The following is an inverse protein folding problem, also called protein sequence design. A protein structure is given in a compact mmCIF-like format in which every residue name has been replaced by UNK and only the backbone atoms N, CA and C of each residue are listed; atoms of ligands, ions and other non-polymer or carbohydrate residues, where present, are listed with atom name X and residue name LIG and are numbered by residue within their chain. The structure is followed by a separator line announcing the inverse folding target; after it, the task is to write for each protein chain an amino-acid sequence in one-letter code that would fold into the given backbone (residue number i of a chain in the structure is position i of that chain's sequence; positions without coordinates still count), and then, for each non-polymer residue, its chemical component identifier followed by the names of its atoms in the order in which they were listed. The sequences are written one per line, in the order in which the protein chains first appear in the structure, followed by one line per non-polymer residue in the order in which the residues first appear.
data_IF_913417825345
#
_entry.id   IF_913417825345
#
_cell.length_a   1.000
_cell.length_b   1.000
_cell.length_c   1.000
_cell.angle_alpha   90.00
_cell.angle_beta   90.00
_cell.angle_gamma   90.00
#
_symmetry.space_group_name_H-M   'P 1'
#
loop_
_entity.id
_entity.type
_entity.pdbx_description
1 polymer ?
#
# COMPACT_ATOMS: atom_id res chain seq x y z
N UNK A 1 -18.90 15.74 5.63
CA UNK A 1 -18.57 14.51 4.84
C UNK A 1 -18.92 13.89 3.88
N UNK A 2 -17.72 13.82 2.62
CA UNK A 2 -18.32 13.41 1.62
C UNK A 2 -19.27 11.95 1.42
N UNK A 3 -20.08 12.38 1.03
CA UNK A 3 -21.02 11.15 0.66
C UNK A 3 -20.73 10.48 -0.45
N UNK A 4 -19.00 9.69 -0.41
CA UNK A 4 -18.56 9.00 -1.86
C UNK A 4 -19.81 7.69 -1.95
N UNK A 5 -20.20 6.96 -0.51
CA UNK A 5 -20.69 5.79 -1.01
C UNK A 5 -22.11 6.12 -2.16
N UNK A 6 -22.72 7.23 -2.11
CA UNK A 6 -23.99 7.96 -2.94
C UNK A 6 -22.95 8.15 -4.53
N UNK A 7 -22.09 9.07 -4.42
CA UNK A 7 -21.13 8.95 -5.93
C UNK A 7 -20.75 7.50 -6.39
N UNK A 8 -20.67 6.89 -5.69
CA UNK A 8 -19.65 5.72 -6.70
C UNK A 8 -20.71 4.75 -7.07
N UNK A 9 -21.86 5.00 -5.97
CA UNK A 9 -23.09 3.68 -6.62
C UNK A 9 -24.03 4.49 -8.09
N UNK A 10 -23.75 5.98 -8.15
CA UNK A 10 -23.81 6.64 -9.52
C UNK A 10 -23.70 6.34 -10.34
N UNK A 11 -22.27 5.71 -10.44
CA UNK A 11 -21.72 5.41 -11.62
C UNK A 11 -22.63 4.84 -12.84
N UNK A 12 -22.89 5.37 -14.11
CA UNK A 12 -23.11 4.80 -15.11
C UNK A 12 -22.27 3.48 -15.60
N UNK A 13 -21.15 3.43 -15.67
CA UNK A 13 -20.38 2.84 -16.57
C UNK A 13 -20.56 1.56 -15.87
N UNK A 14 -20.53 0.09 -16.81
CA UNK A 14 -20.38 -1.40 -16.50
C UNK A 14 -19.11 -1.45 -16.31
N UNK A 15 -18.87 -2.73 -15.64
CA UNK A 15 -19.33 -3.50 -14.65
C UNK A 15 -19.80 -2.48 -13.50
N UNK A 16 -21.59 -2.47 -12.92
CA UNK A 16 -22.00 -1.92 -11.87
C UNK A 16 -20.76 -1.95 -10.68
N UNK A 17 -20.62 -0.91 -10.11
CA UNK A 17 -20.28 -1.51 -8.51
C UNK A 17 -18.58 -1.17 -8.47
N UNK A 18 -17.88 -1.46 -9.57
CA UNK A 18 -16.26 -1.63 -9.42
C UNK A 18 -15.64 -0.71 -8.74
N UNK A 19 -16.29 0.26 -8.13
CA UNK A 19 -15.46 1.33 -7.61
C UNK A 19 -16.00 0.97 -6.16
N UNK A 20 -16.58 -0.02 -5.57
CA UNK A 20 -16.89 -0.16 -3.99
C UNK A 20 -15.61 -0.37 -3.44
N UNK A 21 -14.87 -1.37 -3.86
CA UNK A 21 -13.69 -1.61 -3.29
C UNK A 21 -12.82 -0.80 -3.11
N UNK A 22 -12.62 0.63 -4.16
CA UNK A 22 -12.04 1.90 -3.40
C UNK A 22 -12.41 2.28 -2.46
N UNK A 23 -13.75 2.49 -1.97
CA UNK A 23 -14.56 2.92 -0.95
C UNK A 23 -13.87 1.97 0.40
N UNK A 24 -14.35 0.58 0.20
CA UNK A 24 -13.59 -0.04 1.36
C UNK A 24 -12.20 0.62 1.87
N UNK A 25 -11.67 0.26 0.96
CA UNK A 25 -9.76 0.65 0.79
C UNK A 25 -9.91 2.02 1.35
N UNK A 26 -10.09 2.81 0.96
CA UNK A 26 -10.27 4.14 1.59
C UNK A 26 -10.60 4.54 3.21
N UNK A 27 -11.71 3.64 3.41
CA UNK A 27 -12.33 4.25 4.53
C UNK A 27 -11.51 2.94 5.55
N UNK A 28 -10.97 1.95 5.32
CA UNK A 28 -10.72 0.93 5.95
C UNK A 28 -9.39 0.70 5.92
N UNK A 29 -8.36 0.28 5.02
CA UNK A 29 -6.96 0.05 4.98
C UNK A 29 -6.15 0.99 4.01
N UNK A 30 -6.62 2.45 4.87
CA UNK A 30 -5.82 3.59 3.93
C UNK A 30 -5.64 4.38 5.15
N UNK A 31 -4.17 4.67 5.45
CA UNK A 31 -3.78 6.15 6.02
C UNK A 31 -2.35 6.72 5.54
N UNK A 32 -2.44 7.67 6.17
CA UNK A 32 -1.09 8.44 5.96
C UNK A 32 -0.26 7.89 5.75
N UNK A 33 0.92 7.80 4.49
CA UNK A 33 2.33 7.35 5.15
C UNK A 33 2.59 8.12 6.40
N UNK A 34 3.63 6.89 7.25
CA UNK A 34 3.83 7.38 8.19
C UNK A 34 3.17 7.13 9.64
N UNK A 35 1.80 6.88 9.27
CA UNK A 35 0.56 7.14 10.60
C UNK A 35 1.15 5.60 11.13
N UNK A 36 1.18 5.70 12.69
CA UNK A 36 0.28 6.65 13.35
C UNK A 36 1.95 7.61 13.97
N UNK A 37 2.97 7.70 13.68
CA UNK A 37 4.16 8.60 13.67
C UNK A 37 4.24 9.44 12.35
N UNK A 38 5.79 9.93 11.87
CA UNK A 38 6.10 10.51 10.87
C UNK A 38 6.85 9.48 10.02
N UNK A 39 6.63 9.87 8.84
CA UNK A 39 7.65 9.39 7.17
C UNK A 39 9.11 9.29 7.88
N UNK A 40 10.03 8.40 7.74
CA UNK A 40 11.61 8.62 7.40
C UNK A 40 11.81 8.28 6.08
N UNK A 41 13.67 8.15 6.23
CA UNK A 41 14.15 8.02 4.79
C UNK A 41 14.13 6.85 4.55
N UNK A 42 13.72 5.51 5.25
CA UNK A 42 13.29 3.96 4.71
C UNK A 42 12.12 3.93 4.66
N UNK A 43 10.97 4.43 4.86
CA UNK A 43 9.97 4.51 4.65
C UNK A 43 9.75 5.38 2.75
N UNK A 44 10.03 6.67 3.07
CA UNK A 44 10.64 7.23 1.79
C UNK A 44 10.82 6.61 0.79
N UNK A 45 12.15 6.04 0.86
CA UNK A 45 13.11 4.58 0.28
C UNK A 45 12.01 3.78 -0.44
N UNK A 46 11.62 2.91 0.52
CA UNK A 46 10.19 1.45 0.29
C UNK A 46 8.93 2.05 -0.45
N UNK A 47 8.88 3.58 -0.77
CA UNK A 47 7.40 4.21 -1.43
C UNK A 47 8.14 4.09 -2.42
N UNK A 48 8.88 4.98 -2.60
CA UNK A 48 9.82 5.26 -3.89
C UNK A 48 10.31 4.59 -4.80
N UNK A 49 11.07 3.64 -4.22
CA UNK A 49 11.55 2.12 -5.64
C UNK A 49 10.61 0.99 -5.60
N UNK A 50 8.69 1.67 -5.38
CA UNK A 50 7.85 0.46 -5.93
C UNK A 50 7.80 -0.75 -5.29
N UNK A 51 8.70 -1.12 -3.87
CA UNK A 51 8.84 -2.46 -3.52
C UNK A 51 7.26 -2.72 -2.93
N UNK A 52 6.05 -2.04 -2.76
CA UNK A 52 5.04 -2.06 -2.23
C UNK A 52 4.02 -2.60 -3.49
N UNK A 53 4.00 -1.53 -4.47
CA UNK A 53 3.37 -1.96 -5.74
C UNK A 53 4.09 -3.60 -6.31
N UNK A 54 4.81 -3.54 -5.88
CA UNK A 54 5.81 -4.90 -7.01
C UNK A 54 5.08 -6.32 -6.13
N UNK A 55 5.28 -5.73 -4.51
CA UNK A 55 4.20 -7.25 -3.49
C UNK A 55 3.15 -7.38 -4.05
N UNK A 56 2.44 -6.57 -3.90
CA UNK A 56 0.61 -6.18 -4.68
C UNK A 56 0.46 -7.22 -5.78
N UNK A 57 1.42 -7.10 -6.93
CA UNK A 57 1.86 -7.48 -8.75
C UNK A 57 1.45 -8.79 -8.57
N UNK A 58 3.36 -8.86 -7.53
CA UNK A 58 3.43 -10.91 -7.39
C UNK A 58 1.92 -11.99 -7.32
N UNK A 59 1.19 -10.33 -6.30
CA UNK A 59 -0.18 -11.81 -5.74
C UNK A 59 -1.06 -11.44 -6.78
N UNK A 60 -1.41 -10.59 -7.40
CA UNK A 60 -2.32 -9.84 -8.51
C UNK A 60 -1.77 -11.10 -9.78
N UNK A 61 -0.66 -11.28 -10.24
CA UNK A 61 -0.07 -12.25 -11.30
C UNK A 61 -0.11 -13.42 -10.89
N UNK A 62 -0.87 -14.15 -9.62
CA UNK A 62 -0.87 -15.42 -9.31
C UNK A 62 0.58 -15.95 -8.70
N UNK A 63 1.68 -15.37 -8.54
CA UNK A 63 2.58 -15.81 -8.51
C UNK A 63 3.27 -16.26 -7.15
N UNK A 64 2.88 -15.63 -6.17
CA UNK A 64 2.76 -15.70 -4.19
C UNK A 64 1.29 -15.44 -3.61
N UNK A 65 1.40 -16.17 -2.80
CA UNK A 65 0.14 -15.90 -2.19
C UNK A 65 0.27 -14.88 -1.39
N UNK A 66 -0.52 -13.77 -0.84
CA UNK A 66 -0.73 -12.95 0.07
C UNK A 66 0.32 -12.75 1.40
N UNK A 67 0.96 -13.86 1.52
CA UNK A 67 1.37 -14.21 2.68
C UNK A 67 2.87 -14.25 2.54
N UNK A 68 3.11 -14.97 1.43
CA UNK A 68 4.55 -14.99 0.84
C UNK A 68 5.32 -13.85 0.47
N UNK A 69 4.19 -13.29 -0.44
CA UNK A 69 4.70 -11.63 -1.21
C UNK A 69 4.81 -10.79 0.40
N UNK A 70 4.03 -10.95 1.66
CA UNK A 70 4.68 -9.64 2.23
C UNK A 70 5.69 -10.25 2.75
N UNK A 71 5.88 -11.85 3.42
CA UNK A 71 7.00 -12.04 3.75
C UNK A 71 8.54 -11.93 2.90
N UNK A 72 8.71 -11.94 1.67
CA UNK A 72 9.62 -11.14 0.66
C UNK A 72 9.99 -10.32 0.47
N UNK A 73 8.52 -9.19 0.54
CA UNK A 73 8.66 -7.96 0.97
C UNK A 73 9.19 -7.41 1.97
N UNK A 74 9.45 -7.94 3.15
CA UNK A 74 9.60 -7.86 4.75
C UNK A 74 11.13 -8.22 4.64
N UNK A 75 11.39 -9.00 3.93
CA UNK A 75 13.03 -9.24 3.67
C UNK A 75 13.79 -8.19 3.23
N UNK A 76 13.35 -7.88 2.16
CA UNK A 76 13.30 -6.34 1.29
C UNK A 76 13.98 -5.27 1.88
N UNK A 77 12.66 -5.10 2.70
CA UNK A 77 12.58 -3.88 3.78
C UNK A 77 13.71 -3.83 5.05
N UNK A 78 14.05 -5.05 5.36
CA UNK A 78 15.25 -5.07 6.62
C UNK A 78 16.14 -4.52 6.04
N UNK A 79 17.41 -4.21 4.79
CA UNK A 79 18.12 -3.72 4.43
C UNK A 79 18.17 -2.50 3.78
N UNK A 80 16.82 -1.87 4.46
CA UNK A 80 16.79 -0.75 3.67
C UNK A 80 16.54 0.32 5.03
N UNK A 81 16.41 -0.31 6.05
CA UNK A 81 16.06 0.01 7.56
C UNK A 81 17.48 -0.04 8.07
N UNK A 82 18.63 -1.28 8.10
CA UNK A 82 19.36 -1.15 8.11
C UNK A 82 20.76 -0.22 7.46
N UNK A 83 20.35 0.18 6.38
CA UNK A 83 21.40 0.91 6.07
C UNK A 83 21.05 2.62 6.68
N UNK A 84 19.85 2.91 6.22
CA UNK A 84 19.33 4.45 7.15
C UNK A 84 19.39 4.08 8.67
N UNK A 85 19.45 3.36 9.25
CA UNK A 85 20.08 3.32 10.96
C UNK A 85 21.55 3.85 10.86
N UNK A 86 22.69 2.84 10.31
CA UNK A 86 23.76 2.99 10.08
C UNK A 86 24.21 4.52 9.56
N UNK A 87 23.36 5.38 8.98
CA UNK A 87 23.37 6.38 8.63
C UNK A 87 22.69 7.49 9.93
N UNK A 88 21.96 7.02 10.78
CA UNK A 88 21.59 7.83 11.83
C UNK A 88 20.54 8.91 11.10
N UNK A 89 20.18 8.38 10.34
CA UNK A 89 18.76 9.55 9.17
C UNK A 89 17.41 8.53 10.10
N UNK A 90 17.40 7.79 10.95
CA UNK A 90 16.20 7.01 11.07
C UNK A 90 16.78 6.44 12.70
#
# INVERSE_FOLDING_TARGET
MHNYAKQLAADPHPPKGKYKVLDLIARKYTVNVGYPGFSNAAIDEIFNTWLIPQMFAQVAQGKMTPAEAARAAQHEFKPIFAKWRARGKI
#
